data_IF_214862272826
#
_entry.id   IF_214862272826
#
_cell.length_a   1.000
_cell.length_b   1.000
_cell.length_c   1.000
_cell.angle_alpha   90.00
_cell.angle_beta   90.00
_cell.angle_gamma   90.00
#
_symmetry.space_group_name_H-M   'P 1'
#
loop_
_entity.id
_entity.type
_entity.pdbx_description
1 polymer ?
#
# COMPACT_ATOMS: atom_id res chain seq x y z
N UNK A 1 -15.80 -6.06 24.44
CA UNK A 1 -14.26 -4.98 23.95
C UNK A 1 -13.28 -5.59 24.37
N UNK A 2 -12.53 -5.74 25.45
CA UNK A 2 -11.00 -6.61 25.61
C UNK A 2 -11.34 -8.44 25.17
N UNK A 3 -12.53 -8.90 25.33
CA UNK A 3 -12.33 -10.38 24.88
C UNK A 3 -13.02 -10.51 23.65
N UNK A 4 -13.35 -9.51 23.06
CA UNK A 4 -13.69 -9.61 21.37
C UNK A 4 -12.54 -8.67 20.53
N UNK A 5 -11.70 -8.67 20.96
CA UNK A 5 -10.35 -7.84 20.12
C UNK A 5 -9.38 -9.85 20.14
N UNK A 6 -9.01 -10.27 21.22
CA UNK A 6 -8.66 -11.09 21.37
C UNK A 6 -9.33 -12.50 20.66
N UNK A 7 -10.28 -12.38 20.40
CA UNK A 7 -10.75 -13.29 19.95
C UNK A 7 -10.91 -13.26 18.32
N UNK A 8 -11.04 -11.71 17.96
CA UNK A 8 -10.90 -11.26 16.57
C UNK A 8 -9.44 -11.79 15.69
N UNK A 9 -8.27 -11.46 17.49
CA UNK A 9 -7.10 -11.65 16.76
C UNK A 9 -6.69 -13.41 16.55
N UNK A 10 -7.09 -14.19 17.18
CA UNK A 10 -6.96 -15.35 17.56
C UNK A 10 -7.66 -16.02 16.01
N UNK A 11 -8.82 -15.60 15.80
CA UNK A 11 -9.67 -15.77 14.27
C UNK A 11 -8.80 -15.76 13.48
N UNK A 12 -8.31 -14.42 13.23
CA UNK A 12 -7.28 -14.16 12.24
C UNK A 12 -6.12 -14.73 11.83
N UNK A 13 -5.33 -15.16 13.13
CA UNK A 13 -3.94 -15.66 13.47
C UNK A 13 -4.07 -17.14 12.63
N UNK A 14 -5.70 -17.95 12.87
CA UNK A 14 -5.80 -19.31 12.26
C UNK A 14 -5.79 -19.46 11.41
N UNK A 15 -6.80 -18.12 10.53
CA UNK A 15 -7.47 -17.79 9.12
C UNK A 15 -5.96 -17.40 8.01
N UNK A 16 -5.31 -16.78 8.63
CA UNK A 16 -4.32 -16.39 7.99
C UNK A 16 -2.64 -17.46 8.06
N UNK A 17 -2.71 -18.05 8.90
CA UNK A 17 -1.90 -19.44 8.85
C UNK A 17 -2.41 -20.65 8.23
N UNK A 18 -3.84 -20.66 8.00
CA UNK A 18 -4.20 -21.91 7.03
C UNK A 18 -3.98 -21.07 5.77
N UNK A 19 -4.29 -19.81 5.65
CA UNK A 19 -4.21 -18.95 3.71
C UNK A 19 -3.01 -19.06 3.72
N UNK A 20 -1.37 -19.05 4.31
CA UNK A 20 -0.42 -19.37 4.22
C UNK A 20 -0.39 -20.85 3.55
N UNK A 21 -0.01 -21.60 4.10
CA UNK A 21 0.06 -23.27 4.26
C UNK A 21 -0.53 -23.11 2.72
N UNK A 22 -2.22 -22.95 2.62
CA UNK A 22 -2.65 -23.89 1.68
C UNK A 22 -2.73 -22.33 0.56
N UNK A 23 -1.99 -21.48 0.17
CA UNK A 23 -1.73 -20.70 -1.08
C UNK A 23 -1.96 -21.42 -2.42
N UNK A 24 -1.46 -22.10 -2.48
CA UNK A 24 -1.60 -23.17 -3.61
C UNK A 24 -2.30 -23.82 -3.74
N UNK A 25 -3.59 -24.13 -3.19
CA UNK A 25 -4.66 -24.96 -2.73
C UNK A 25 -6.38 -24.03 -3.21
N UNK A 26 -5.68 -22.87 -2.44
CA UNK A 26 -6.97 -21.58 -2.69
C UNK A 26 -6.58 -21.27 -4.27
N UNK A 27 -5.41 -21.28 -5.03
CA UNK A 27 -5.21 -20.97 -6.31
C UNK A 27 -5.86 -22.15 -7.40
N UNK A 28 -5.35 -23.31 -6.79
CA UNK A 28 -6.48 -24.33 -7.21
C UNK A 28 -7.73 -24.18 -7.27
N UNK A 29 -8.23 -24.03 -6.42
CA UNK A 29 -10.07 -23.93 -6.07
C UNK A 29 -10.27 -23.03 -6.87
N UNK A 30 -9.29 -21.82 -7.09
CA UNK A 30 -9.96 -20.64 -7.86
C UNK A 30 -9.90 -20.98 -9.33
N UNK A 31 -9.24 -21.50 -9.95
CA UNK A 31 -9.31 -22.28 -11.12
C UNK A 31 -10.37 -23.57 -11.83
N UNK A 32 -10.65 -24.11 -10.67
CA UNK A 32 -10.72 -25.41 -10.47
C UNK A 32 -12.44 -25.42 -11.53
N UNK A 33 -12.98 -26.42 -12.37
CA UNK A 33 -14.19 -26.52 -12.98
C UNK A 33 -15.70 -26.28 -12.38
N UNK A 34 -15.60 -26.62 -10.84
CA UNK A 34 -16.46 -26.68 -10.01
C UNK A 34 -16.82 -25.14 -9.73
N UNK A 35 -18.19 -24.88 -9.47
CA UNK A 35 -18.62 -23.54 -9.29
C UNK A 35 -18.10 -23.46 -7.53
N UNK A 36 -18.41 -24.72 -6.63
CA UNK A 36 -18.08 -24.57 -5.87
C UNK A 36 -16.96 -24.52 -4.72
N UNK A 37 -15.55 -25.05 -5.60
CA UNK A 37 -14.73 -24.55 -4.77
C UNK A 37 -14.17 -23.26 -5.49
N UNK A 38 -14.52 -22.62 -6.52
CA UNK A 38 -14.33 -20.90 -6.84
C UNK A 38 -15.13 -20.16 -5.99
N UNK A 39 -16.24 -20.70 -5.66
CA UNK A 39 -17.43 -19.81 -4.56
C UNK A 39 -16.02 -19.94 -2.82
N UNK A 40 -15.65 -20.61 -2.69
CA UNK A 40 -14.85 -21.05 -1.49
C UNK A 40 -13.27 -20.17 -1.63
N UNK A 41 -12.68 -20.64 -2.53
CA UNK A 41 -11.38 -19.19 -2.68
C UNK A 41 -11.85 -17.97 -2.62
N UNK A 42 -13.11 -17.61 -3.53
CA UNK A 42 -13.27 -16.36 -3.20
C UNK A 42 -13.90 -15.94 -1.55
N UNK A 43 -14.37 -16.60 -1.20
CA UNK A 43 -15.04 -16.41 0.06
C UNK A 43 -13.63 -15.91 0.87
N UNK A 44 -12.57 -16.74 1.10
CA UNK A 44 -11.85 -17.21 1.64
C UNK A 44 -10.74 -15.89 1.14
N UNK A 45 -10.82 -15.52 0.21
CA UNK A 45 -9.87 -14.31 -0.10
C UNK A 45 -11.05 -12.95 0.31
N UNK A 46 -11.92 -12.83 0.61
CA UNK A 46 -12.94 -12.26 1.31
C UNK A 46 -12.84 -11.63 2.60
N UNK A 47 -12.75 -12.98 3.44
CA UNK A 47 -12.44 -13.47 4.60
C UNK A 47 -11.16 -12.59 5.30
N UNK A 48 -9.82 -13.02 4.72
CA UNK A 48 -8.88 -11.95 4.97
C UNK A 48 -8.56 -10.84 4.52
N UNK A 49 -9.12 -10.44 3.30
CA UNK A 49 -9.27 -9.01 2.88
C UNK A 49 -10.14 -7.99 4.37
N UNK A 50 -11.18 -8.44 4.73
CA UNK A 50 -11.58 -8.03 6.44
C UNK A 50 -10.98 -7.71 7.43
N UNK A 51 -10.03 -8.94 7.58
CA UNK A 51 -8.84 -8.63 8.73
C UNK A 51 -8.14 -8.21 8.26
N UNK A 52 -7.45 -7.74 7.27
CA UNK A 52 -6.65 -6.45 7.04
C UNK A 52 -7.33 -5.35 6.90
N UNK A 53 -8.74 -4.89 6.43
CA UNK A 53 -9.38 -3.72 6.59
C UNK A 53 -10.18 -3.47 7.75
N UNK A 54 -9.70 -4.35 8.72
CA UNK A 54 -10.20 -4.42 10.29
C UNK A 54 -10.08 -2.78 10.49
N UNK A 55 -11.14 -2.66 10.96
CA UNK A 55 -11.46 -0.87 11.67
C UNK A 55 -10.97 -0.95 12.82
N UNK A 56 -10.28 0.38 12.69
CA UNK A 56 -9.47 1.17 13.89
C UNK A 56 -8.13 1.60 13.40
N UNK A 57 -6.92 2.09 14.10
CA UNK A 57 -5.42 2.01 13.57
C UNK A 57 -4.72 0.94 14.66
N UNK A 58 -3.57 1.00 13.92
CA UNK A 58 -3.14 -0.03 14.44
C UNK A 58 -1.92 0.53 15.55
N UNK A 59 -1.32 0.41 16.43
CA UNK A 59 -1.81 -1.42 17.04
C UNK A 59 -2.62 -0.91 18.11
N UNK A 60 -3.01 0.22 18.79
CA UNK A 60 -3.89 0.75 19.78
C UNK A 60 -5.07 -0.13 19.56
N UNK A 61 -6.08 0.33 18.66
CA UNK A 61 -7.49 0.13 18.41
C UNK A 61 -7.44 -1.24 18.05
N UNK A 62 -6.16 -1.96 16.98
CA UNK A 62 -6.72 -3.27 16.24
C UNK A 62 -5.72 -3.49 15.97
N UNK A 63 -5.28 -4.99 15.75
CA UNK A 63 -4.01 -5.93 15.96
C UNK A 63 -4.22 -6.89 15.18
N UNK A 64 -5.38 -6.38 13.97
CA UNK A 64 -5.62 -7.71 13.09
C UNK A 64 -4.90 -7.73 11.92
N UNK A 65 -4.89 -6.50 11.41
CA UNK A 65 -3.72 -6.34 9.74
C UNK A 65 -2.83 -6.65 9.73
N UNK A 66 -2.06 -6.29 10.43
CA UNK A 66 -0.72 -6.51 10.24
C UNK A 66 -0.44 -8.48 10.01
N UNK A 67 -0.94 -9.10 10.97
CA UNK A 67 -1.05 -10.52 10.95
C UNK A 67 -1.52 -11.20 8.97
N UNK A 68 -2.12 -10.69 8.28
CA UNK A 68 -2.88 -10.88 6.99
C UNK A 68 -1.46 -10.68 6.05
N UNK A 69 -0.79 -9.73 6.34
CA UNK A 69 0.50 -9.81 5.32
C UNK A 69 1.19 -10.66 4.84
N UNK A 70 1.62 -11.25 5.55
CA UNK A 70 2.57 -12.76 5.45
C UNK A 70 1.47 -13.67 4.19
N UNK A 71 0.17 -13.62 4.41
CA UNK A 71 -0.83 -14.28 3.16
C UNK A 71 -0.59 -13.94 1.89
N UNK A 72 -0.61 -12.22 1.92
CA UNK A 72 -0.28 -11.58 0.67
C UNK A 72 0.49 -11.55 0.04
N UNK A 73 1.49 -11.75 0.69
CA UNK A 73 2.91 -12.48 0.43
C UNK A 73 2.76 -13.80 -0.40
N UNK A 74 2.24 -14.82 0.15
CA UNK A 74 2.91 -15.93 -0.23
C UNK A 74 1.37 -16.11 -1.68
N UNK A 75 0.37 -15.82 -1.53
CA UNK A 75 -0.46 -15.79 -2.19
C UNK A 75 -0.11 -14.98 -3.87
N UNK A 76 0.66 -14.01 -3.38
CA UNK A 76 1.53 -13.31 -4.91
C UNK A 76 2.29 -14.62 -5.12
N UNK A 77 3.42 -14.94 -4.52
CA UNK A 77 4.68 -15.70 -4.87
C UNK A 77 3.90 -16.90 -5.67
N UNK A 78 2.67 -17.64 -5.04
CA UNK A 78 2.34 -19.21 -5.56
C UNK A 78 1.85 -18.11 -6.67
N UNK A 79 1.06 -17.09 -7.33
CA UNK A 79 0.58 -16.69 -8.35
C UNK A 79 1.64 -16.34 -9.45
N UNK A 80 2.45 -16.15 -8.87
CA UNK A 80 4.12 -15.41 -9.82
C UNK A 80 4.72 -16.42 -10.14
N UNK A 81 4.57 -17.36 -9.84
CA UNK A 81 5.55 -18.97 -9.62
C UNK A 81 5.31 -19.96 -10.73
N UNK A 82 3.67 -19.35 -11.11
CA UNK A 82 3.33 -20.29 -12.20
C UNK A 82 4.29 -20.24 -13.53
N UNK A 83 4.71 -21.20 -13.94
CA UNK A 83 5.51 -22.00 -15.37
C UNK A 83 5.07 -21.02 -16.10
N UNK A 84 3.15 -21.55 -16.15
CA UNK A 84 2.62 -21.64 -17.41
C UNK A 84 1.91 -20.24 -17.82
N UNK A 85 2.66 -19.17 -19.01
CA UNK A 85 2.27 -18.22 -18.85
C UNK A 85 0.37 -17.35 -18.80
N UNK A 86 0.44 -18.57 -19.99
CA UNK A 86 -1.41 -18.76 -19.79
C UNK A 86 -1.94 -18.68 -18.43
N UNK A 87 -1.96 -19.57 -17.85
CA UNK A 87 -2.67 -19.78 -16.58
C UNK A 87 -1.65 -18.95 -15.44
N UNK A 88 -1.13 -18.22 -15.72
CA UNK A 88 -0.37 -17.11 -14.70
C UNK A 88 -1.31 -16.17 -14.89
N UNK A 89 -1.58 -15.47 -16.79
CA UNK A 89 -2.43 -14.59 -17.04
C UNK A 89 -3.29 -14.32 -16.41
N UNK A 90 -4.57 -15.94 -16.61
CA UNK A 90 -5.55 -16.24 -15.74
C UNK A 90 -5.39 -15.91 -14.16
N UNK A 91 -4.67 -16.16 -13.61
CA UNK A 91 -4.69 -15.95 -12.60
C UNK A 91 -4.82 -14.78 -11.49
N UNK A 92 -3.90 -14.06 -12.74
CA UNK A 92 -3.53 -12.65 -12.26
C UNK A 92 -4.84 -11.88 -12.41
N UNK A 93 -5.73 -12.02 -13.69
CA UNK A 93 -6.72 -11.56 -14.31
C UNK A 93 -8.02 -11.94 -12.83
N UNK A 94 -8.20 -12.84 -12.44
CA UNK A 94 -8.67 -13.83 -11.40
C UNK A 94 -9.02 -13.19 -9.92
N UNK A 95 -7.35 -12.50 -9.85
CA UNK A 95 -6.86 -12.24 -8.42
C UNK A 95 -6.83 -10.46 -8.57
N UNK A 96 -6.69 -9.86 -9.88
CA UNK A 96 -6.41 -8.90 -9.86
C UNK A 96 -7.58 -7.71 -9.04
N UNK A 97 -8.87 -8.19 -8.78
CA UNK A 97 -9.59 -7.04 -7.60
C UNK A 97 -9.43 -7.31 -6.48
N UNK A 98 -8.93 -8.36 -5.83
CA UNK A 98 -8.54 -8.69 -4.37
C UNK A 98 -6.60 -7.44 -4.04
N UNK A 99 -6.31 -8.13 -5.02
CA UNK A 99 -4.98 -6.89 -5.23
C UNK A 99 -5.30 -5.29 -5.40
N UNK A 100 -6.04 -5.03 -6.20
CA UNK A 100 -6.76 -3.70 -6.21
C UNK A 100 -7.54 -2.98 -5.07
N UNK A 101 -7.72 -3.71 -4.30
CA UNK A 101 -8.33 -3.67 -3.07
C UNK A 101 -7.41 -3.32 -2.02
N UNK A 102 -6.42 -4.33 -2.17
CA UNK A 102 -5.47 -4.58 -1.07
C UNK A 102 -4.98 -3.12 -0.87
N UNK A 103 -4.57 -2.29 -2.39
CA UNK A 103 -3.38 -1.26 -2.23
C UNK A 103 -4.51 0.23 -1.49
N UNK A 104 -6.07 -0.27 -1.26
CA UNK A 104 -7.22 0.60 -1.02
C UNK A 104 -6.80 0.57 0.34
N UNK A 105 -6.99 -0.70 0.76
CA UNK A 105 -6.52 -0.56 2.27
C UNK A 105 -5.68 -0.39 2.85
N UNK A 106 -4.58 -0.40 1.99
CA UNK A 106 -3.16 -0.02 2.65
C UNK A 106 -2.98 1.09 2.70
N UNK A 107 -3.65 2.15 1.59
CA UNK A 107 -3.72 3.47 1.72
C UNK A 107 -4.61 3.44 3.13
N UNK A 108 -5.41 2.97 3.40
CA UNK A 108 -6.44 3.32 4.72
C UNK A 108 -5.48 2.96 5.80
N UNK A 109 -4.93 2.08 5.96
CA UNK A 109 -4.33 0.98 7.30
C UNK A 109 -2.60 2.31 7.22
N UNK A 110 -2.15 2.74 6.57
CA UNK A 110 -1.12 3.40 6.20
C UNK A 110 -1.62 4.98 6.78
N UNK A 111 -2.07 5.20 6.60
CA UNK A 111 -2.50 7.03 7.16
C UNK A 111 -1.53 6.81 9.08
N UNK A 112 -1.11 8.32 9.12
CA UNK A 112 -0.75 8.58 9.92
C UNK A 112 -2.10 9.09 11.30
N UNK A 113 -2.16 8.74 12.21
CA UNK A 113 -3.62 9.04 13.20
C UNK A 113 -3.95 10.55 13.00
N UNK A 114 -4.73 11.07 13.51
CA UNK A 114 -5.52 12.44 13.30
C UNK A 114 -4.54 12.92 14.66
N UNK A 115 -4.94 12.25 15.63
CA UNK A 115 -4.58 12.16 17.51
C UNK A 115 -3.24 11.65 17.86
N UNK A 116 -1.99 11.82 17.84
CA UNK A 116 -1.20 10.99 18.02
C UNK A 116 -1.03 10.87 19.56
N UNK A 117 -2.01 11.69 20.60
CA UNK A 117 -1.73 11.82 22.39
C UNK A 117 -2.57 10.60 22.76
N UNK A 118 -2.88 9.87 22.54
CA UNK A 118 -3.26 8.18 22.46
C UNK A 118 -2.23 7.23 22.39
N UNK A 119 -0.58 7.94 21.71
CA UNK A 119 0.28 6.48 21.00
C UNK A 119 1.33 6.74 22.43
N UNK A 120 1.58 6.00 22.72
CA UNK A 120 2.74 5.78 23.77
C UNK A 120 4.18 5.34 22.33
N UNK A 121 5.19 6.15 23.42
CA UNK A 121 6.76 6.23 22.57
C UNK A 121 6.48 4.04 21.62
N UNK A 122 6.36 3.42 22.42
CA UNK A 122 6.40 1.97 21.85
C UNK A 122 5.13 1.65 20.99
N UNK A 123 4.19 2.44 21.04
CA UNK A 123 2.73 2.26 20.17
C UNK A 123 3.39 3.07 18.75
N UNK A 124 4.30 4.42 18.74
CA UNK A 124 4.29 4.86 17.61
C UNK A 124 5.55 4.46 16.73
N UNK A 125 6.97 3.43 17.01
CA UNK A 125 7.59 2.50 16.67
C UNK A 125 7.16 1.66 16.62
N UNK A 126 6.02 0.86 17.06
CA UNK A 126 5.20 -0.64 16.30
C UNK A 126 4.57 0.29 14.71
N UNK A 127 3.74 0.72 15.44
CA UNK A 127 3.43 1.70 13.66
C UNK A 127 3.68 2.29 13.00
N UNK A 128 5.63 2.66 13.28
CA UNK A 128 6.54 2.82 12.10
C UNK A 128 7.00 1.61 11.65
N UNK A 129 6.92 0.37 12.54
CA UNK A 129 7.06 -0.95 12.00
C UNK A 129 6.18 -1.28 10.78
N UNK A 130 4.76 -1.01 11.73
CA UNK A 130 3.47 -1.76 10.64
C UNK A 130 3.97 -0.99 9.51
N UNK A 131 4.05 0.43 9.37
CA UNK A 131 4.12 1.07 8.19
C UNK A 131 5.16 0.58 6.91
N UNK A 132 6.70 0.24 7.48
CA UNK A 132 7.68 -0.90 6.48
C UNK A 132 6.89 -1.86 5.98
N UNK A 133 6.13 -2.46 7.06
CA UNK A 133 5.85 -3.95 6.43
C UNK A 133 4.01 -3.83 5.50
N UNK A 134 3.61 -2.62 5.24
CA UNK A 134 2.30 -1.96 4.54
C UNK A 134 2.88 -1.57 2.71
N UNK A 135 4.45 -0.51 3.31
CA UNK A 135 5.06 -0.41 1.72
C UNK A 135 5.89 -1.91 1.15
N UNK A 136 6.51 -3.19 1.85
CA UNK A 136 6.72 -4.52 1.86
C UNK A 136 5.77 -5.11 1.15
N UNK A 137 4.38 -4.88 1.48
CA UNK A 137 3.35 -5.38 1.05
C UNK A 137 2.72 -4.87 -0.60
N UNK A 138 2.88 -3.54 -0.53
CA UNK A 138 2.37 -2.71 -1.84
C UNK A 138 3.72 -3.27 -2.71
N UNK A 139 5.22 -3.17 -2.62
CA UNK A 139 5.73 -3.68 -3.34
C UNK A 139 5.36 -4.93 -3.79
N UNK A 140 5.20 -5.66 -3.14
CA UNK A 140 4.47 -7.70 -3.85
C UNK A 140 3.35 -7.36 -4.95
N UNK A 141 2.44 -5.63 -4.17
CA UNK A 141 1.43 -5.54 -5.77
C UNK A 141 1.96 -5.02 -6.97
N UNK A 142 3.25 -4.36 -6.85
CA UNK A 142 4.09 -4.19 -8.26
C UNK A 142 4.43 -5.50 -8.86
N UNK A 143 4.42 -6.16 -8.49
CA UNK A 143 4.82 -7.54 -8.95
C UNK A 143 3.73 -8.28 -9.59
N UNK A 144 2.63 -8.14 -8.62
CA UNK A 144 1.51 -8.45 -9.87
C UNK A 144 0.54 -8.14 -10.74
N UNK A 145 0.56 -6.49 -10.05
CA UNK A 145 0.07 -5.54 -11.21
C UNK A 145 0.66 -4.77 -12.27
N UNK A 146 2.07 -4.92 -12.08
CA UNK A 146 3.11 -4.29 -12.65
C UNK A 146 2.35 -2.93 -12.74
N UNK A 147 2.41 -1.84 -13.88
CA UNK A 147 2.03 -0.52 -14.24
C UNK A 147 0.96 -0.30 -14.17
N UNK A 148 -0.47 -1.35 -13.91
CA UNK A 148 -1.19 -0.95 -12.97
C UNK A 148 -1.84 -0.55 -11.43
N UNK A 149 -0.60 -0.85 -10.55
CA UNK A 149 -0.77 -0.73 -9.28
C UNK A 149 -0.41 1.01 -9.44
N UNK A 150 0.64 1.46 -10.05
CA UNK A 150 1.02 2.91 -10.11
C UNK A 150 -0.30 3.78 -10.80
N UNK A 151 -1.15 2.99 -11.73
CA UNK A 151 -2.67 3.74 -12.18
C UNK A 151 -3.46 3.73 -10.85
N UNK A 152 -3.27 2.92 -10.26
CA UNK A 152 -4.67 3.28 -9.22
C UNK A 152 -4.24 3.69 -8.11
N UNK A 153 -2.72 3.56 -7.82
CA UNK A 153 -2.43 4.97 -6.63
C UNK A 153 -2.55 6.13 -7.38
N UNK A 154 -2.36 6.43 -8.24
CA UNK A 154 -2.29 8.12 -9.19
C UNK A 154 -3.85 8.44 -8.98
N UNK A 155 -4.23 7.13 -9.48
CA UNK A 155 -6.46 7.72 -8.97
C UNK A 155 -6.90 8.20 -8.15
N UNK A 156 -6.15 7.20 -6.94
CA UNK A 156 -6.20 7.24 -5.55
C UNK A 156 -5.60 9.03 -5.17
N UNK A 157 -4.51 9.28 -5.53
CA UNK A 157 -3.78 10.76 -5.40
C UNK A 157 -4.90 11.78 -5.75
N UNK A 158 -5.59 11.38 -6.96
CA UNK A 158 -6.08 12.24 -8.01
C UNK A 158 -7.18 12.82 -7.42
N UNK A 159 -8.00 11.87 -6.78
CA UNK A 159 -9.06 12.25 -5.91
C UNK A 159 -8.83 12.22 -4.44
N UNK A 160 -7.69 12.30 -4.20
CA UNK A 160 -7.30 13.08 -2.81
C UNK A 160 -7.03 14.62 -2.96
N UNK A 161 -6.76 14.96 -3.75
CA UNK A 161 -6.07 16.31 -4.19
C UNK A 161 -7.30 16.89 -4.43
N UNK A 162 -8.44 16.30 -5.37
CA UNK A 162 -9.59 17.12 -6.44
C UNK A 162 -10.52 17.52 -4.85
N UNK A 163 -10.60 16.64 -4.17
CA UNK A 163 -11.61 16.20 -2.74
C UNK A 163 -11.50 16.81 -1.95
N UNK A 164 -9.96 17.47 -1.64
CA UNK A 164 -9.04 18.23 -0.64
C UNK A 164 -8.89 17.12 0.81
N UNK A 165 -8.71 16.04 0.37
CA UNK A 165 -8.67 15.07 1.48
C UNK A 165 -7.64 14.91 2.75
N UNK A 166 -7.34 14.28 4.13
CA UNK A 166 -7.07 15.03 4.46
C UNK A 166 -5.15 14.96 4.29
N UNK A 167 -4.28 15.28 5.17
CA UNK A 167 -3.18 15.39 4.46
C UNK A 167 -2.42 14.14 4.97
N UNK A 168 -3.19 13.45 6.19
CA UNK A 168 -2.59 11.84 6.40
C UNK A 168 -3.51 10.76 5.05
N UNK A 169 -3.97 11.04 4.50
CA UNK A 169 -4.57 10.23 3.17
C UNK A 169 -3.82 10.33 1.93
N UNK A 170 -3.37 11.72 1.80
CA UNK A 170 -2.64 12.59 0.67
C UNK A 170 -0.99 11.90 0.87
N UNK A 171 -0.22 11.62 2.30
CA UNK A 171 0.98 11.63 2.50
C UNK A 171 1.06 9.59 2.96
N UNK A 172 -0.18 8.66 3.18
CA UNK A 172 -0.19 7.75 3.07
C UNK A 172 0.30 7.32 1.69
N UNK A 173 -1.10 7.51 0.42
CA UNK A 173 -0.31 7.70 -1.04
C UNK A 173 0.43 7.83 -1.55
N UNK A 174 1.13 9.46 -0.89
CA UNK A 174 2.89 9.46 -1.67
C UNK A 174 3.59 8.40 -0.88
N UNK A 175 3.45 7.61 0.24
CA UNK A 175 4.42 6.86 1.04
C UNK A 175 4.47 5.20 -0.37
N UNK A 176 3.19 4.89 -0.30
CA UNK A 176 3.22 4.22 -1.46
C UNK A 176 3.58 4.19 -2.55
N UNK A 177 3.10 5.04 -3.12
CA UNK A 177 3.71 5.95 -5.06
C UNK A 177 5.23 5.49 -4.16
N UNK A 178 6.11 5.89 -3.25
CA UNK A 178 7.60 5.88 -2.83
C UNK A 178 7.71 4.43 -3.24
N UNK A 179 7.27 3.21 -2.56
CA UNK A 179 7.36 2.08 -2.61
C UNK A 179 7.18 1.08 -4.13
N UNK A 180 6.97 1.86 -4.89
CA UNK A 180 6.75 1.68 -6.65
C UNK A 180 8.44 1.79 -7.02
N UNK A 181 9.37 2.51 -6.83
CA UNK A 181 10.00 3.30 -7.19
C UNK A 181 11.08 2.51 -8.26
N UNK A 182 11.81 1.23 -7.60
CA UNK A 182 12.33 0.18 -7.68
C UNK A 182 11.25 -0.52 -8.96
N UNK A 183 10.29 -0.46 -9.68
CA UNK A 183 9.18 -1.41 -10.36
C UNK A 183 8.92 -0.22 -11.31
N UNK A 184 9.28 0.92 -11.85
CA UNK A 184 9.22 1.57 -12.34
C UNK A 184 10.24 1.85 -13.44
N UNK A 185 9.72 1.48 -14.99
CA UNK A 185 11.16 1.86 -15.90
C UNK A 185 11.53 3.24 -16.15
N UNK A 186 12.63 3.59 -16.32
CA UNK A 186 13.23 4.92 -16.25
C UNK A 186 12.46 5.59 -17.86
N UNK A 187 12.01 4.85 -19.09
CA UNK A 187 10.87 5.28 -19.98
C UNK A 187 9.45 5.28 -19.40
N UNK A 188 8.90 5.32 -18.69
CA UNK A 188 7.38 5.33 -18.37
C UNK A 188 7.66 7.17 -17.77
N UNK A 189 7.07 7.51 -18.76
CA UNK A 189 5.99 8.93 -19.58
C UNK A 189 4.40 9.21 -19.38
N UNK A 190 3.64 8.14 -18.75
CA UNK A 190 2.53 8.42 -18.92
C UNK A 190 1.97 8.47 -16.95
N UNK A 191 2.11 8.11 -16.07
CA UNK A 191 1.58 7.62 -14.74
C UNK A 191 2.56 8.45 -14.03
N UNK A 192 3.86 8.45 -13.76
CA UNK A 192 4.59 9.13 -13.03
C UNK A 192 4.49 10.68 -13.04
N UNK A 193 4.72 11.31 -14.54
CA UNK A 193 4.37 12.74 -14.80
C UNK A 193 2.88 13.14 -14.38
N UNK A 194 1.96 12.37 -14.08
CA UNK A 194 0.70 12.88 -13.82
C UNK A 194 0.84 13.02 -11.90
N UNK A 195 1.65 12.20 -11.74
CA UNK A 195 1.64 11.96 -10.02
C UNK A 195 2.38 13.19 -9.58
N UNK A 196 3.19 13.29 -10.45
CA UNK A 196 4.46 14.54 -10.13
C UNK A 196 3.69 16.10 -10.32
N UNK A 197 2.86 16.36 -10.87
CA UNK A 197 2.07 17.34 -11.60
C UNK A 197 1.26 17.80 -10.17
N UNK A 198 0.73 16.55 -9.57
CA UNK A 198 0.00 16.62 -8.29
C UNK A 198 0.53 17.19 -7.19
N UNK A 199 2.14 17.01 -6.87
CA UNK A 199 2.92 17.19 -5.79
C UNK A 199 2.79 18.73 -5.01
N UNK A 200 2.80 19.51 -5.84
CA UNK A 200 2.80 21.03 -5.32
C UNK A 200 1.21 21.36 -5.17
N UNK A 201 0.35 20.54 -5.22
CA UNK A 201 -1.24 20.66 -4.90
C UNK A 201 -1.33 19.67 -3.66
N UNK A 202 -0.67 18.87 -3.06
CA UNK A 202 -0.95 18.35 -1.98
C UNK A 202 -1.65 19.68 -0.53
N UNK A 203 -1.51 19.09 0.46
CA UNK A 203 -2.40 19.78 1.95
C UNK A 203 -1.21 19.67 2.58
N UNK A 204 0.02 20.69 2.22
CA UNK A 204 1.38 20.98 3.22
C UNK A 204 1.31 21.12 4.61
N UNK A 205 -0.03 20.91 5.44
CA UNK A 205 -0.05 21.31 6.66
C UNK A 205 0.67 20.36 7.84
N UNK A 206 1.61 20.23 7.26
CA UNK A 206 2.45 19.17 8.40
C UNK A 206 3.59 18.47 7.68
N UNK A 207 4.67 18.66 8.46
CA UNK A 207 6.03 18.36 8.11
C UNK A 207 6.30 16.40 7.88
N UNK A 208 5.41 15.50 8.33
CA UNK A 208 5.08 14.17 7.93
C UNK A 208 5.07 14.43 6.00
N UNK A 209 3.95 15.05 5.90
CA UNK A 209 3.59 14.93 4.17
C UNK A 209 4.48 15.62 3.21
N UNK A 210 5.81 16.55 4.22
CA UNK A 210 6.30 17.71 3.33
C UNK A 210 7.60 16.41 3.08
N UNK A 211 7.77 15.61 4.22
CA UNK A 211 9.04 14.54 4.22
C UNK A 211 8.69 13.27 3.70
N UNK A 212 7.68 12.94 3.26
CA UNK A 212 7.10 11.66 2.54
C UNK A 212 7.22 12.12 1.10
N UNK A 213 7.02 13.47 0.54
CA UNK A 213 6.96 14.17 -0.89
C UNK A 213 8.27 14.05 -0.82
N UNK A 214 9.24 14.73 0.18
CA UNK A 214 10.91 14.77 -0.46
C UNK A 214 11.45 13.41 -0.54
N UNK A 215 10.92 12.46 0.68
CA UNK A 215 11.24 10.99 0.22
C UNK A 215 11.26 10.29 -1.23
N UNK A 216 9.94 10.53 -1.85
CA UNK A 216 9.92 10.34 -3.22
C UNK A 216 10.56 11.01 -4.10
N UNK A 217 11.16 12.05 -3.94
CA UNK A 217 11.75 12.95 -5.12
C UNK A 217 12.76 12.26 -5.18
N UNK A 218 13.26 11.57 -3.63
CA UNK A 218 14.69 11.16 -3.76
C UNK A 218 14.92 10.15 -4.36
N UNK A 219 13.33 8.91 -3.92
CA UNK A 219 13.41 7.90 -4.48
C UNK A 219 13.45 7.62 -6.09
N UNK A 220 13.07 8.39 -6.19
CA UNK A 220 12.80 8.76 -8.27
C UNK A 220 13.83 9.84 -8.78
N UNK A 221 14.77 9.97 -8.32
CA UNK A 221 15.72 10.60 -8.63
C UNK A 221 16.34 10.41 -9.79
N UNK A 222 16.43 9.05 -10.34
CA UNK A 222 16.93 8.36 -11.67
C UNK A 222 16.12 8.47 -12.29
N UNK A 223 14.80 8.53 -12.35
CA UNK A 223 13.75 8.90 -13.37
C UNK A 223 13.76 10.40 -13.94
N UNK A 224 13.58 11.27 -12.48
CA UNK A 224 13.78 12.52 -12.81
C UNK A 224 14.70 13.20 -13.52
N UNK A 225 16.31 12.46 -13.23
CA UNK A 225 17.21 12.57 -14.43
C UNK A 225 17.15 12.85 -16.10
N UNK A 226 16.14 11.74 -16.11
CA UNK A 226 15.73 11.00 -17.41
C UNK A 226 14.46 13.02 -17.93
N UNK A 227 14.04 13.48 -17.01
CA UNK A 227 12.72 14.10 -16.97
C UNK A 227 12.90 15.43 -16.75
N UNK A 228 13.66 15.71 -17.57
CA UNK A 228 14.12 17.42 -16.75
C UNK A 228 13.01 18.47 -16.70
N UNK A 229 12.28 18.18 -17.26
CA UNK A 229 11.06 19.21 -17.24
C UNK A 229 10.05 19.30 -15.63
N UNK A 230 10.19 17.37 -15.31
CA UNK A 230 9.35 17.29 -14.33
C UNK A 230 9.88 18.04 -13.17
N UNK A 231 11.23 17.48 -13.75
CA UNK A 231 12.19 17.91 -12.17
C UNK A 231 11.99 19.12 -11.96
N UNK A 232 11.87 20.46 -12.62
CA UNK A 232 12.20 21.55 -12.68
C UNK A 232 10.69 22.46 -12.20
N UNK A 233 9.71 21.66 -12.22
CA UNK A 233 8.26 21.45 -11.66
C UNK A 233 8.31 21.47 -9.83
N UNK A 234 9.17 20.37 -10.11
CA UNK A 234 9.91 20.09 -8.54
C UNK A 234 10.64 20.46 -7.54
N UNK A 235 11.49 21.22 -8.27
CA UNK A 235 12.76 22.16 -7.24
C UNK A 235 12.28 23.22 -6.50
N UNK A 236 11.34 23.88 -6.88
CA UNK A 236 10.46 24.94 -5.71
C UNK A 236 9.94 24.13 -4.24
N UNK A 237 9.48 22.81 -4.60
CA UNK A 237 8.71 22.25 -3.58
C UNK A 237 10.30 21.67 -2.26
N UNK A 238 11.62 21.01 -3.16
CA UNK A 238 12.64 21.24 -2.18
C UNK A 238 13.25 22.59 -1.58
N UNK A 239 13.17 23.25 -2.44
CA UNK A 239 13.28 24.92 -1.87
C UNK A 239 12.66 25.13 -1.05
N UNK A 240 11.12 25.39 -0.95
CA UNK A 240 9.99 25.74 0.22
C UNK A 240 10.45 24.60 1.34
N UNK A 241 10.33 22.97 1.14
CA UNK A 241 10.53 22.20 2.31
C UNK A 241 11.52 22.62 2.99
N UNK A 242 13.27 23.10 2.85
CA UNK A 242 14.09 23.47 3.20
C UNK A 242 14.29 25.00 3.94
N UNK A 243 13.27 25.68 4.03
CA UNK A 243 12.44 27.15 4.33
C UNK A 243 11.94 26.50 5.67
N UNK A 244 11.35 24.92 5.92
CA UNK A 244 10.41 24.84 7.50
C UNK A 244 11.43 24.10 8.29
N UNK A 245 11.41 25.04 9.02
CA UNK A 245 12.24 24.88 10.58
C UNK A 245 11.88 23.53 11.11
N UNK A 246 11.03 22.60 10.80
CA UNK A 246 10.46 21.50 12.09
C UNK A 246 11.31 20.47 10.98
N UNK A 247 11.48 20.48 9.94
CA UNK A 247 12.12 19.53 8.82
C UNK A 247 13.55 19.30 9.11
N UNK A 248 14.31 21.05 9.54
CA UNK A 248 15.75 21.41 9.81
C UNK A 248 15.88 20.20 11.63
N UNK A 249 14.88 20.35 12.33
CA UNK A 249 14.94 19.64 13.27
C UNK A 249 14.92 18.05 13.78
N UNK A 250 14.69 17.51 12.78
CA UNK A 250 13.95 16.29 12.32
C UNK A 250 15.31 15.49 11.92
N UNK A 251 15.95 15.88 11.37
CA UNK A 251 17.41 15.34 10.75
C UNK A 251 18.55 15.09 11.45
#
# INVERSE_FOLDING_TARGET
>A
MIGDKEKSECITKLITQFGENLAQLIIQMAIAPNQQSQTLSHRFCCLIMKCTDMKGQYPVEETCSELTFSFWYALQEEVTSIDDDEQRIILLELFRPYFERLIEVLISKGQLPENDSSFTSEDKETFRCYRVDITDTMMCMHTVLSNRAMEVLANHLSLAVEQNQSWQRQESIIQLVGAGSEYVPLDENQILPRIFLLLPKLNFCNSSIINATLMVLGQYSSWLGHHQETLQNCVHLCINALSNSELIQSA
#
